data_IF_852400422929
#
_entry.id   IF_852400422929
#
_cell.length_a   1.000
_cell.length_b   1.000
_cell.length_c   1.000
_cell.angle_alpha   90.00
_cell.angle_beta   90.00
_cell.angle_gamma   90.00
#
_symmetry.space_group_name_H-M   'P 1'
#
loop_
_entity.id
_entity.type
_entity.pdbx_description
1 polymer ?
#
# COMPACT_ATOMS: atom_id res chain seq x y z
N UNK A 1 -5.93 3.04 -27.11
CA UNK A 1 -5.27 4.07 -27.88
C UNK A 1 -4.10 4.72 -27.21
N UNK A 2 -2.98 4.44 -27.54
CA UNK A 2 -1.71 4.99 -27.06
C UNK A 2 -2.01 6.82 -27.41
N UNK A 3 -1.56 7.44 -26.09
CA UNK A 3 -1.15 8.94 -26.37
C UNK A 3 -0.37 9.59 -27.05
N UNK A 4 -0.18 10.06 -28.02
CA UNK A 4 0.80 11.29 -28.43
C UNK A 4 2.06 11.40 -27.56
N UNK A 5 1.59 12.00 -25.86
CA UNK A 5 2.77 11.82 -25.22
C UNK A 5 3.19 10.92 -24.45
N UNK A 6 2.30 9.59 -24.46
CA UNK A 6 3.21 8.58 -23.60
C UNK A 6 4.00 7.89 -24.38
N UNK A 7 3.80 8.19 -25.62
CA UNK A 7 4.68 7.28 -26.71
C UNK A 7 5.97 8.15 -26.88
N UNK A 8 6.05 9.93 -27.11
CA UNK A 8 6.91 10.84 -27.00
C UNK A 8 7.85 9.94 -25.74
N UNK A 9 7.61 9.89 -24.45
CA UNK A 9 8.32 10.21 -23.09
C UNK A 9 8.56 8.15 -22.92
N UNK A 10 7.86 7.18 -23.85
CA UNK A 10 8.59 6.17 -23.82
C UNK A 10 9.86 6.32 -24.95
N UNK A 11 9.54 6.75 -26.09
CA UNK A 11 10.47 7.07 -26.78
C UNK A 11 12.01 7.90 -25.89
N UNK A 12 11.47 8.51 -25.53
CA UNK A 12 12.98 9.46 -25.13
C UNK A 12 13.85 8.79 -23.94
N UNK A 13 13.05 7.55 -22.97
CA UNK A 13 13.35 6.60 -21.70
C UNK A 13 13.90 6.05 -22.38
N UNK A 14 13.57 5.16 -23.87
CA UNK A 14 13.92 4.22 -24.71
C UNK A 14 15.11 4.46 -25.29
N UNK A 15 15.45 5.87 -25.31
CA UNK A 15 16.53 6.42 -26.38
C UNK A 15 17.73 6.35 -25.58
N UNK A 16 17.56 7.13 -24.59
CA UNK A 16 18.62 7.51 -23.32
C UNK A 16 19.20 6.37 -22.78
N UNK A 17 18.43 5.02 -22.96
CA UNK A 17 18.97 3.45 -22.79
C UNK A 17 19.05 2.66 -23.53
N UNK A 18 19.02 2.86 -25.08
CA UNK A 18 19.22 1.96 -26.32
C UNK A 18 20.56 1.88 -26.61
N UNK A 19 21.58 2.55 -26.56
CA UNK A 19 22.88 2.47 -26.80
C UNK A 19 23.95 1.30 -25.68
N UNK A 20 22.82 0.90 -24.67
CA UNK A 20 23.71 0.17 -23.64
C UNK A 20 22.18 -1.06 -23.55
N UNK A 21 21.68 -1.55 -23.90
CA UNK A 21 20.78 -2.79 -23.70
C UNK A 21 20.41 -3.12 -22.27
N UNK A 22 19.99 -3.14 -21.57
CA UNK A 22 20.30 -3.78 -20.20
C UNK A 22 19.52 -5.01 -20.15
N UNK A 23 20.40 -6.21 -20.96
CA UNK A 23 19.90 -7.28 -21.15
C UNK A 23 19.61 -7.84 -19.46
N UNK A 24 18.53 -7.71 -18.47
CA UNK A 24 18.37 -8.16 -17.51
C UNK A 24 18.11 -10.04 -17.29
N UNK A 25 17.66 -10.15 -18.18
CA UNK A 25 17.67 -11.54 -18.28
C UNK A 25 18.32 -13.00 -18.81
N UNK A 26 19.55 -13.69 -18.02
CA UNK A 26 20.22 -14.57 -18.61
C UNK A 26 19.93 -15.21 -19.74
N UNK A 27 18.67 -15.38 -20.44
CA UNK A 27 18.36 -16.03 -21.52
C UNK A 27 18.27 -15.15 -22.79
N UNK A 28 17.76 -14.04 -22.70
CA UNK A 28 17.89 -12.93 -23.76
C UNK A 28 19.52 -12.68 -23.91
N UNK A 29 20.44 -12.70 -22.71
CA UNK A 29 22.05 -12.98 -23.39
C UNK A 29 22.33 -14.16 -24.25
N UNK A 30 21.96 -15.60 -23.09
CA UNK A 30 22.23 -16.60 -24.16
C UNK A 30 21.75 -16.76 -25.62
N UNK A 31 21.14 -16.37 -25.90
CA UNK A 31 20.22 -16.05 -27.16
C UNK A 31 20.80 -14.85 -28.54
N UNK A 32 21.16 -14.20 -27.85
CA UNK A 32 21.93 -12.73 -28.50
C UNK A 32 23.37 -13.21 -28.62
N UNK A 33 23.86 -13.92 -27.81
CA UNK A 33 25.17 -14.18 -27.83
C UNK A 33 25.44 -15.43 -29.38
N UNK A 34 24.60 -16.50 -28.79
CA UNK A 34 24.59 -17.64 -29.99
C UNK A 34 24.10 -17.26 -31.19
N UNK A 35 23.14 -15.94 -31.14
CA UNK A 35 23.24 -15.60 -33.12
C UNK A 35 24.02 -14.70 -33.02
N UNK A 36 24.81 -13.93 -32.40
CA UNK A 36 25.86 -13.23 -32.57
C UNK A 36 26.96 -14.14 -33.26
N UNK A 37 27.34 -15.20 -32.51
CA UNK A 37 28.26 -16.35 -32.61
C UNK A 37 27.87 -16.83 -34.14
N UNK A 38 26.75 -17.33 -34.82
CA UNK A 38 26.42 -17.85 -35.99
C UNK A 38 26.87 -16.63 -36.94
N UNK A 39 26.67 -15.51 -36.76
CA UNK A 39 26.72 -14.46 -37.95
C UNK A 39 28.27 -13.89 -37.97
N UNK A 40 29.18 -14.45 -36.30
CA UNK A 40 31.00 -13.88 -36.58
C UNK A 40 31.48 -15.34 -37.11
N UNK A 41 30.86 -16.50 -37.06
CA UNK A 41 31.58 -17.30 -37.10
C UNK A 41 32.50 -17.33 -39.02
N UNK A 42 33.35 -17.59 -38.83
CA UNK A 42 34.15 -17.02 -40.50
C UNK A 42 33.79 -18.68 -41.42
N UNK A 43 33.36 -18.22 -42.59
CA UNK A 43 33.18 -18.94 -43.57
C UNK A 43 33.80 -20.34 -43.80
N UNK A 44 35.02 -20.36 -43.49
CA UNK A 44 36.16 -21.30 -43.66
C UNK A 44 35.80 -22.10 -42.50
N UNK A 45 35.39 -22.06 -41.10
CA UNK A 45 34.84 -22.67 -40.04
C UNK A 45 33.74 -23.63 -40.49
N UNK A 46 32.46 -22.53 -40.59
CA UNK A 46 31.54 -23.24 -40.99
C UNK A 46 31.68 -24.69 -42.32
N UNK A 47 32.18 -24.02 -43.20
CA UNK A 47 32.15 -24.85 -44.71
C UNK A 47 33.27 -26.70 -43.89
N UNK A 48 34.07 -25.91 -43.07
CA UNK A 48 35.14 -27.34 -42.18
C UNK A 48 34.10 -28.12 -41.78
N UNK A 49 33.47 -27.14 -40.90
CA UNK A 49 32.24 -28.19 -39.53
C UNK A 49 31.61 -29.07 -40.38
N UNK A 50 30.69 -28.28 -41.30
CA UNK A 50 30.31 -29.08 -42.45
C UNK A 50 30.46 -30.24 -43.16
N UNK A 51 31.98 -30.07 -43.71
CA UNK A 51 32.68 -31.08 -44.25
C UNK A 51 32.68 -32.04 -43.59
N UNK A 52 32.98 -31.86 -42.44
CA UNK A 52 33.08 -32.56 -41.55
C UNK A 52 32.22 -33.74 -40.79
N UNK A 53 30.87 -32.91 -40.88
CA UNK A 53 29.64 -33.47 -40.39
C UNK A 53 28.99 -34.46 -41.75
N UNK A 54 29.13 -33.95 -42.57
CA UNK A 54 28.78 -34.50 -44.08
C UNK A 54 29.54 -35.91 -44.03
N UNK A 55 30.95 -36.16 -43.87
CA UNK A 55 31.87 -36.90 -44.49
C UNK A 55 31.40 -37.82 -43.37
N UNK A 56 31.24 -37.97 -42.19
CA UNK A 56 31.01 -38.57 -40.97
C UNK A 56 29.85 -39.22 -41.07
N UNK A 57 28.62 -39.03 -41.73
CA UNK A 57 27.49 -39.01 -42.17
C UNK A 57 27.53 -40.07 -42.75
N UNK A 58 28.03 -39.80 -44.40
CA UNK A 58 27.65 -40.08 -45.22
C UNK A 58 29.12 -42.01 -44.69
N UNK A 59 30.02 -41.78 -43.91
CA UNK A 59 30.70 -42.67 -43.38
C UNK A 59 29.94 -44.07 -42.95
N UNK A 60 29.30 -43.48 -42.25
CA UNK A 60 28.16 -44.32 -41.29
C UNK A 60 26.93 -44.75 -41.94
N UNK A 61 25.64 -43.84 -42.32
CA UNK A 61 24.53 -44.02 -42.95
C UNK A 61 24.32 -44.71 -43.96
N UNK A 62 25.80 -44.97 -45.18
CA UNK A 62 25.60 -45.74 -46.38
C UNK A 62 24.58 -45.03 -47.92
N UNK A 63 23.91 -43.70 -46.72
CA UNK A 63 23.69 -42.77 -48.08
C UNK A 63 24.50 -41.05 -48.22
N UNK A 64 24.45 -41.41 -49.36
CA UNK A 64 25.33 -40.22 -49.69
C UNK A 64 24.74 -38.51 -50.07
N UNK A 65 25.27 -37.87 -48.82
CA UNK A 65 24.38 -36.27 -48.91
C UNK A 65 25.64 -35.57 -49.93
N UNK A 66 24.87 -34.63 -50.21
CA UNK A 66 25.88 -33.25 -50.48
C UNK A 66 25.90 -32.12 -50.46
N UNK A 67 26.80 -31.39 -50.21
CA UNK A 67 27.16 -30.14 -49.53
C UNK A 67 26.18 -29.09 -50.41
N UNK A 68 25.80 -29.14 -50.97
CA UNK A 68 25.12 -28.00 -52.02
C UNK A 68 23.53 -27.98 -51.86
N UNK A 69 22.96 -29.04 -50.81
CA UNK A 69 21.77 -29.07 -49.85
C UNK A 69 21.65 -28.19 -48.79
N UNK A 70 22.87 -28.19 -48.32
CA UNK A 70 23.05 -27.45 -46.71
C UNK A 70 23.38 -26.03 -46.76
N UNK A 71 23.95 -25.80 -48.39
CA UNK A 71 24.91 -24.47 -48.57
C UNK A 71 23.88 -23.23 -48.86
N UNK A 72 22.87 -23.32 -47.95
CA UNK A 72 22.07 -21.78 -48.16
C UNK A 72 22.45 -20.78 -46.94
N UNK A 73 23.77 -20.14 -47.54
CA UNK A 73 24.60 -19.61 -46.83
C UNK A 73 24.04 -18.02 -45.89
N UNK A 74 22.63 -17.66 -46.92
CA UNK A 74 22.00 -16.79 -46.53
C UNK A 74 20.88 -17.01 -45.46
N UNK A 75 20.45 -18.87 -45.39
CA UNK A 75 19.45 -19.14 -44.41
C UNK A 75 20.16 -18.61 -42.97
N UNK A 76 21.69 -19.31 -42.61
CA UNK A 76 21.84 -18.98 -41.71
C UNK A 76 22.43 -17.91 -41.10
N UNK A 77 22.41 -16.68 -42.12
CA UNK A 77 22.40 -15.00 -41.59
C UNK A 77 21.32 -14.29 -41.36
N UNK A 78 19.87 -15.08 -41.43
CA UNK A 78 18.63 -15.01 -41.83
C UNK A 78 17.67 -15.62 -40.33
N UNK A 79 18.67 -16.72 -39.95
CA UNK A 79 18.44 -17.50 -39.00
C UNK A 79 19.03 -16.67 -37.31
N UNK A 80 20.04 -16.21 -37.62
CA UNK A 80 21.08 -15.60 -36.59
C UNK A 80 20.22 -14.08 -36.29
N UNK A 81 19.75 -13.40 -37.34
CA UNK A 81 19.05 -12.22 -37.64
C UNK A 81 17.96 -12.28 -37.13
N UNK A 82 17.09 -13.27 -37.17
CA UNK A 82 15.78 -13.36 -36.88
C UNK A 82 15.81 -13.99 -35.37
N UNK A 83 16.91 -14.84 -34.44
CA UNK A 83 16.74 -14.60 -32.95
C UNK A 83 16.85 -13.48 -32.73
N UNK A 84 18.13 -13.13 -32.59
CA UNK A 84 18.65 -11.51 -32.50
C UNK A 84 17.46 -10.33 -32.52
N UNK A 85 16.75 -10.38 -33.77
CA UNK A 85 15.70 -9.77 -33.43
C UNK A 85 14.12 -9.92 -32.58
N UNK A 86 14.21 -11.28 -32.39
CA UNK A 86 13.46 -12.27 -31.39
C UNK A 86 13.80 -11.71 -29.94
N UNK A 87 14.90 -11.99 -29.58
CA UNK A 87 15.40 -11.60 -28.33
C UNK A 87 15.30 -9.90 -28.10
N UNK A 88 15.42 -9.20 -28.91
CA UNK A 88 15.25 -7.65 -28.97
C UNK A 88 13.78 -7.30 -28.80
N UNK A 89 12.84 -8.00 -29.36
CA UNK A 89 11.51 -8.14 -29.04
C UNK A 89 10.80 -8.65 -27.83
N UNK A 90 11.34 -9.76 -27.40
CA UNK A 90 11.52 -10.32 -26.19
C UNK A 90 11.42 -9.46 -25.17
N UNK A 91 12.44 -9.01 -24.89
CA UNK A 91 13.26 -7.78 -24.03
C UNK A 91 12.49 -6.42 -24.18
N UNK A 92 11.67 -6.12 -24.85
CA UNK A 92 11.10 -4.79 -25.63
C UNK A 92 9.76 -5.04 -24.46
N UNK A 93 9.19 -6.33 -25.51
CA UNK A 93 7.74 -6.67 -24.48
C UNK A 93 7.94 -7.26 -23.17
N UNK A 94 9.13 -7.90 -22.37
CA UNK A 94 9.21 -8.08 -20.71
C UNK A 94 8.87 -6.44 -20.31
N UNK A 95 9.88 -5.54 -21.27
CA UNK A 95 10.43 -4.42 -20.17
C UNK A 95 8.68 -3.88 -20.19
N UNK A 96 8.15 -3.73 -21.12
CA UNK A 96 6.44 -3.31 -21.34
C UNK A 96 5.63 -3.57 -20.37
N UNK A 97 5.94 -5.01 -20.21
CA UNK A 97 4.95 -5.29 -18.94
C UNK A 97 5.30 -5.47 -17.57
N UNK A 98 7.16 -5.04 -17.42
CA UNK A 98 6.86 -4.71 -16.09
C UNK A 98 6.57 -3.55 -15.79
N UNK A 99 6.64 -2.46 -17.61
CA UNK A 99 6.41 -1.35 -16.93
C UNK A 99 5.17 -1.05 -16.14
N UNK A 100 4.15 -1.18 -17.23
CA UNK A 100 2.96 -1.97 -17.22
C UNK A 100 2.05 -2.36 -15.75
N UNK A 101 2.79 -3.26 -15.62
CA UNK A 101 2.55 -3.80 -14.10
C UNK A 101 2.66 -2.74 -12.88
N UNK A 102 3.59 -2.01 -13.00
CA UNK A 102 4.04 -1.36 -12.02
C UNK A 102 3.09 -0.12 -11.98
N UNK A 103 3.12 0.67 -12.64
CA UNK A 103 1.65 1.23 -13.12
C UNK A 103 0.78 1.04 -12.58
N UNK A 104 -0.32 -0.05 -13.27
CA UNK A 104 -1.44 -1.10 -12.18
C UNK A 104 -1.38 -0.92 -11.00
N UNK A 105 0.28 -1.27 -10.79
CA UNK A 105 -0.07 -1.35 -8.77
C UNK A 105 0.27 -0.01 -8.40
N UNK A 106 0.78 0.80 -9.23
CA UNK A 106 0.87 2.43 -8.22
C UNK A 106 -0.65 3.03 -8.23
N UNK A 107 -1.23 2.50 -9.49
CA UNK A 107 -2.54 3.12 -9.31
C UNK A 107 -3.71 2.34 -8.54
N UNK A 108 -3.54 1.44 -8.45
CA UNK A 108 -4.47 0.52 -7.43
C UNK A 108 -3.64 1.20 -6.10
N UNK A 109 -2.54 1.48 -5.24
CA UNK A 109 -1.84 1.90 -4.18
C UNK A 109 -3.01 2.96 -3.80
N UNK A 110 -2.73 3.93 -5.06
CA UNK A 110 -3.29 5.81 -5.00
C UNK A 110 -4.68 5.24 -4.89
N UNK A 111 -5.53 4.66 -5.31
CA UNK A 111 -7.37 4.19 -5.21
C UNK A 111 -7.14 3.94 -3.92
N UNK A 112 -6.38 2.68 -2.93
CA UNK A 112 -6.85 2.20 -1.42
C UNK A 112 -6.23 3.96 -0.77
N UNK A 113 -5.29 4.66 -1.01
CA UNK A 113 -4.66 5.99 -0.38
C UNK A 113 -6.35 6.84 -0.31
N UNK A 114 -6.84 6.90 -1.52
CA UNK A 114 -7.78 7.69 -1.55
C UNK A 114 -8.83 7.80 -0.93
N UNK A 115 -9.56 6.40 -0.34
CA UNK A 115 -10.44 5.68 -0.22
C UNK A 115 -9.96 6.23 1.60
N UNK A 116 -8.78 5.86 2.12
CA UNK A 116 -8.45 6.04 3.57
C UNK A 116 -8.42 7.30 3.87
N UNK A 117 -7.67 8.39 2.64
CA UNK A 117 -7.93 9.95 2.91
C UNK A 117 -9.48 9.95 3.20
N UNK A 118 -10.59 9.93 2.38
CA UNK A 118 -11.88 10.36 2.26
C UNK A 118 -12.56 9.73 3.64
N UNK A 119 -12.00 8.45 4.08
CA UNK A 119 -12.35 7.86 5.18
C UNK A 119 -11.70 9.25 6.67
N UNK A 120 -10.46 9.31 6.34
CA UNK A 120 -9.77 10.28 7.91
C UNK A 120 -10.51 11.02 7.60
N UNK A 121 -10.68 12.15 6.26
CA UNK A 121 -11.22 13.50 6.34
C UNK A 121 -12.54 13.35 6.88
N UNK A 122 -13.34 12.25 6.76
CA UNK A 122 -14.71 12.21 7.84
C UNK A 122 -14.31 11.71 9.13
N UNK A 123 -13.61 11.29 9.85
CA UNK A 123 -12.99 11.03 10.87
C UNK A 123 -13.40 12.58 11.53
N UNK A 124 -12.14 13.11 10.82
CA UNK A 124 -11.59 14.76 11.27
C UNK A 124 -12.97 15.61 11.26
N UNK A 125 -13.68 15.56 10.48
CA UNK A 125 -15.10 16.89 10.94
C UNK A 125 -16.36 15.80 11.52
N UNK A 126 -16.47 14.74 12.19
CA UNK A 126 -17.16 14.36 13.17
C UNK A 126 -16.73 14.43 14.64
N UNK A 127 -15.21 14.29 14.79
CA UNK A 127 -14.43 14.23 15.59
C UNK A 127 -13.56 14.72 15.46
N UNK A 128 -13.44 16.08 15.47
CA UNK A 128 -12.14 16.88 15.40
C UNK A 128 -11.53 17.54 16.48
N UNK A 129 -10.29 17.37 16.61
CA UNK A 129 -9.04 17.51 17.89
C UNK A 129 -9.59 19.06 18.49
N UNK A 130 -10.47 19.86 18.28
CA UNK A 130 -10.92 20.90 18.62
C UNK A 130 -12.35 20.60 19.58
N UNK A 131 -12.95 19.52 19.14
CA UNK A 131 -14.28 19.41 19.24
C UNK A 131 -14.92 19.96 20.99
N UNK A 132 -15.86 19.73 21.66
CA UNK A 132 -16.04 19.77 22.82
C UNK A 132 -15.82 18.47 23.72
N UNK A 133 -15.59 17.12 22.41
CA UNK A 133 -15.51 15.73 23.26
C UNK A 133 -13.93 16.22 23.42
N UNK A 134 -13.50 16.37 22.57
CA UNK A 134 -12.14 16.31 22.91
C UNK A 134 -11.03 17.57 23.85
N UNK A 135 -12.08 18.13 23.75
CA UNK A 135 -11.75 19.49 25.32
C UNK A 135 -12.13 18.45 26.66
N UNK A 136 -13.28 18.24 26.42
CA UNK A 136 -14.11 17.39 27.61
C UNK A 136 -12.81 15.98 28.37
N UNK A 137 -11.73 15.75 27.07
CA UNK A 137 -11.11 14.39 27.22
C UNK A 137 -9.87 15.00 27.99
N UNK A 138 -9.08 15.66 27.21
CA UNK A 138 -8.38 16.67 27.63
C UNK A 138 -7.88 17.40 29.15
N UNK A 139 -8.89 18.37 29.58
CA UNK A 139 -9.38 19.24 30.34
C UNK A 139 -9.93 18.90 31.38
N UNK A 140 -11.22 18.41 31.73
CA UNK A 140 -11.92 17.82 32.81
C UNK A 140 -11.40 17.24 33.49
N UNK A 141 -11.90 17.50 34.68
CA UNK A 141 -11.74 16.76 35.96
C UNK A 141 -12.93 16.15 36.69
N UNK A 142 -13.80 15.20 36.46
CA UNK A 142 -14.86 14.32 36.18
C UNK A 142 -15.01 14.58 38.19
N UNK A 143 -14.57 14.80 39.21
CA UNK A 143 -15.03 15.49 40.31
C UNK A 143 -15.78 16.86 40.36
N UNK A 144 -15.59 17.28 39.09
CA UNK A 144 -17.02 18.64 38.94
C UNK A 144 -17.98 17.91 37.67
N UNK A 145 -18.90 18.90 37.53
CA UNK A 145 -20.14 18.35 36.23
C UNK A 145 -19.34 19.12 35.35
N UNK A 146 -20.39 18.55 34.25
CA UNK A 146 -19.64 18.48 32.92
C UNK A 146 -21.39 18.74 31.93
N UNK A 147 -21.57 19.19 31.29
CA UNK A 147 -23.35 19.42 30.10
C UNK A 147 -22.52 18.03 29.28
N UNK A 148 -24.11 17.55 29.11
CA UNK A 148 -24.67 15.91 28.18
C UNK A 148 -23.67 16.40 26.56
N UNK A 149 -23.37 17.34 26.31
CA UNK A 149 -23.63 17.36 24.72
C UNK A 149 -21.67 17.48 24.87
N UNK A 150 -20.87 17.46 25.76
CA UNK A 150 -19.79 17.39 25.68
C UNK A 150 -19.26 15.97 25.64
N UNK A 151 -20.00 14.84 25.17
CA UNK A 151 -19.74 13.89 24.50
C UNK A 151 -20.57 13.25 23.61
N UNK A 152 -21.41 14.51 22.52
CA UNK A 152 -21.52 13.91 21.63
C UNK A 152 -21.23 13.68 20.80
N UNK A 153 -19.54 13.52 20.28
CA UNK A 153 -18.90 13.48 19.38
C UNK A 153 -18.08 12.11 19.85
N UNK A 154 -18.03 11.88 20.82
CA UNK A 154 -17.66 10.41 21.82
C UNK A 154 -18.79 9.26 21.06
N UNK A 155 -19.81 9.89 21.88
CA UNK A 155 -21.36 8.49 21.39
C UNK A 155 -21.28 8.42 20.10
N UNK A 156 -21.40 9.74 18.93
CA UNK A 156 -21.25 9.53 17.55
C UNK A 156 -20.15 8.63 17.32
N UNK A 157 -19.08 8.78 17.51
CA UNK A 157 -17.63 7.79 17.26
C UNK A 157 -17.98 6.37 17.70
N UNK A 158 -18.60 6.32 18.80
CA UNK A 158 -18.87 4.89 19.43
C UNK A 158 -19.69 4.23 18.56
N UNK A 159 -21.14 4.55 18.20
CA UNK A 159 -22.32 4.13 17.35
C UNK A 159 -22.31 4.22 16.12
N UNK A 160 -21.30 4.63 15.52
CA UNK A 160 -21.13 4.75 14.03
C UNK A 160 -19.74 4.14 13.72
N UNK A 161 -18.58 4.25 14.43
CA UNK A 161 -17.11 3.85 13.62
C UNK A 161 -16.83 1.93 14.21
N UNK A 162 -17.96 1.00 14.19
CA UNK A 162 -17.81 -0.32 14.06
C UNK A 162 -18.48 -0.46 13.67
N UNK A 163 -18.35 -0.44 12.24
CA UNK A 163 -18.67 -0.96 10.54
C UNK A 163 -17.78 -1.24 10.22
N UNK A 164 -18.19 -2.02 8.88
CA UNK A 164 -17.13 -2.67 7.63
C UNK A 164 -16.95 -0.95 6.79
N UNK A 165 -17.99 -0.43 6.85
CA UNK A 165 -17.73 1.00 6.13
C UNK A 165 -16.72 2.04 6.90
N UNK A 166 -16.54 1.46 8.22
CA UNK A 166 -15.40 2.61 8.78
C UNK A 166 -13.83 1.78 9.35
N UNK A 167 -14.12 0.65 8.02
CA UNK A 167 -12.42 0.37 8.36
C UNK A 167 -11.30 0.57 7.46
N UNK A 168 -10.37 1.33 8.07
CA UNK A 168 -9.13 1.51 6.81
C UNK A 168 -8.66 0.49 6.13
N UNK A 169 -8.37 0.47 5.04
CA UNK A 169 -7.31 -0.49 4.13
C UNK A 169 -6.00 -0.89 4.52
N UNK A 170 -5.40 0.65 4.91
CA UNK A 170 -4.09 0.52 5.96
C UNK A 170 -4.32 -0.01 7.44
N UNK A 171 -3.57 -1.01 7.08
CA UNK A 171 -3.89 -1.67 8.21
C UNK A 171 -3.38 -1.22 10.16
N UNK A 172 -1.89 0.01 9.41
CA UNK A 172 -1.83 0.62 10.74
C UNK A 172 -2.80 1.50 11.29
N UNK A 173 -3.18 2.20 10.62
CA UNK A 173 -4.55 3.25 10.70
C UNK A 173 -5.84 2.24 11.26
N UNK A 174 -6.20 1.39 10.83
CA UNK A 174 -6.89 0.47 11.43
C UNK A 174 -6.92 0.17 12.65
N UNK A 175 -5.23 -0.31 12.73
CA UNK A 175 -5.41 -1.29 14.47
C UNK A 175 -5.72 0.03 15.44
N UNK A 176 -4.88 1.76 15.07
CA UNK A 176 -4.92 2.46 15.76
C UNK A 176 -6.25 3.07 15.89
N UNK A 177 -7.21 3.05 14.74
CA UNK A 177 -8.50 2.97 15.10
C UNK A 177 -9.63 2.46 15.90
N UNK A 178 -9.04 1.00 15.65
CA UNK A 178 -9.59 -0.23 16.85
C UNK A 178 -9.46 0.42 18.14
N UNK A 179 -8.19 0.62 18.33
CA UNK A 179 -7.33 0.61 19.70
C UNK A 179 -8.44 1.95 20.46
N UNK A 180 -8.18 3.01 19.76
CA UNK A 180 -8.83 4.29 20.17
C UNK A 180 -10.67 3.45 20.51
N UNK A 181 -11.24 3.57 19.22
CA UNK A 181 -12.80 2.52 19.06
C UNK A 181 -13.10 2.37 20.68
N UNK A 182 -12.32 1.07 21.10
CA UNK A 182 -12.16 0.23 22.11
C UNK A 182 -11.97 0.83 23.45
N UNK A 183 -11.04 1.92 23.60
CA UNK A 183 -11.08 2.81 24.70
C UNK A 183 -12.18 3.87 24.99
N UNK A 184 -12.68 4.35 24.04
CA UNK A 184 -13.21 5.58 24.04
C UNK A 184 -14.74 4.51 24.40
N UNK A 185 -15.19 3.23 23.85
CA UNK A 185 -16.62 3.05 24.22
C UNK A 185 -16.34 2.08 25.84
N UNK A 186 -15.29 1.57 26.01
CA UNK A 186 -14.90 1.42 27.05
C UNK A 186 -15.00 2.93 28.24
N UNK A 187 -14.48 4.13 28.21
CA UNK A 187 -14.73 4.88 28.81
C UNK A 187 -16.10 5.63 28.73
N UNK A 188 -17.22 6.05 28.17
CA UNK A 188 -18.62 6.09 27.66
C UNK A 188 -19.09 5.58 28.45
N UNK A 189 -18.61 3.78 28.21
CA UNK A 189 -19.76 2.70 29.53
C UNK A 189 -19.15 3.28 30.77
N UNK A 190 -18.22 3.47 31.12
CA UNK A 190 -17.65 3.57 32.54
C UNK A 190 -18.42 5.38 33.13
N UNK A 191 -18.40 5.84 32.16
CA UNK A 191 -18.56 6.79 32.53
C UNK A 191 -20.32 7.08 32.60
N UNK A 192 -21.36 6.66 31.56
CA UNK A 192 -22.11 5.99 31.73
C UNK A 192 -23.26 5.38 33.01
N UNK A 193 -22.77 4.50 34.15
CA UNK A 193 -22.03 4.19 35.02
C UNK A 193 -22.43 5.09 36.34
N UNK A 194 -21.49 5.95 35.81
CA UNK A 194 -21.10 6.72 37.02
C UNK A 194 -21.38 8.19 37.54
N UNK A 195 -21.98 8.15 36.11
CA UNK A 195 -22.63 9.97 36.02
C UNK A 195 -24.13 10.10 36.00
N UNK A 196 -24.57 11.13 36.94
CA UNK A 196 -26.62 11.64 36.23
C UNK A 196 -26.23 12.29 36.31
N UNK A 197 -27.56 12.75 35.94
CA UNK A 197 -28.11 14.12 35.45
C UNK A 197 -28.44 14.53 37.07
N UNK A 198 -27.62 16.16 37.51
CA UNK A 198 -27.98 17.03 38.24
C UNK A 198 -29.62 17.53 38.33
N UNK A 199 -30.20 17.10 39.32
CA UNK A 199 -31.68 18.02 38.98
C UNK A 199 -32.32 17.85 37.77
N UNK A 200 -33.12 18.58 37.53
CA UNK A 200 -33.63 19.04 36.14
C UNK A 200 -32.98 19.38 34.95
N UNK A 201 -31.40 19.60 34.81
CA UNK A 201 -30.71 20.27 34.19
C UNK A 201 -29.89 19.16 33.02
N UNK A 202 -29.60 19.97 32.40
CA UNK A 202 -28.58 19.23 31.11
C UNK A 202 -26.89 18.85 31.64
N UNK A 203 -26.99 19.12 32.93
CA UNK A 203 -25.08 18.78 33.69
C UNK A 203 -25.62 17.66 34.10
N UNK A 204 -24.80 16.58 33.92
CA UNK A 204 -23.99 15.29 34.76
C UNK A 204 -23.19 15.60 35.82
N UNK A 205 -22.89 14.84 36.37
CA UNK A 205 -22.22 14.77 37.54
C UNK A 205 -21.81 13.09 38.05
N UNK A 206 -20.24 12.87 38.09
CA UNK A 206 -19.65 11.65 38.48
C UNK A 206 -19.83 11.53 40.07
N UNK A 207 -20.21 12.71 40.92
CA UNK A 207 -20.35 12.80 42.02
C UNK A 207 -21.89 12.79 42.70
N UNK A 208 -22.48 12.06 43.49
CA UNK A 208 -23.58 11.62 43.63
C UNK A 208 -23.99 12.83 44.20
N UNK A 209 -25.29 13.11 44.19
CA UNK A 209 -25.82 13.64 44.97
C UNK A 209 -26.13 14.15 46.17
N UNK A 210 -25.92 13.20 46.78
CA UNK A 210 -26.16 12.97 48.51
C UNK A 210 -24.09 13.50 49.08
N UNK A 211 -23.62 13.24 47.98
CA UNK A 211 -22.17 14.09 48.62
C UNK A 211 -21.42 15.52 47.32
N UNK A 212 -22.85 15.99 46.99
CA UNK A 212 -22.32 17.02 46.67
C UNK A 212 -22.67 18.28 47.17
N UNK A 213 -20.86 19.26 47.23
CA UNK A 213 -20.18 20.18 48.34
C UNK A 213 -20.07 19.63 49.60
N UNK A 214 -19.68 18.36 49.63
CA UNK A 214 -19.66 17.75 50.91
C UNK A 214 -18.31 18.18 51.10
N UNK A 215 -17.50 18.49 52.44
CA UNK A 215 -16.59 18.43 52.72
C UNK A 215 -15.51 17.12 52.36
N UNK A 216 -16.12 16.22 52.73
CA UNK A 216 -15.52 14.67 52.94
C UNK A 216 -16.73 13.39 51.61
N UNK A 217 -16.23 12.80 50.79
CA UNK A 217 -17.09 12.05 50.58
C UNK A 217 -16.42 10.35 50.48
N UNK A 218 -17.04 9.25 50.25
CA UNK A 218 -16.46 7.74 50.65
C UNK A 218 -15.25 7.41 49.58
N UNK A 219 -14.19 6.94 49.70
CA UNK A 219 -13.49 6.36 48.96
C UNK A 219 -13.76 6.14 47.30
N UNK A 220 -14.60 5.37 47.47
CA UNK A 220 -14.81 4.59 46.43
C UNK A 220 -15.59 5.79 45.03
N UNK A 221 -16.28 6.97 45.60
CA UNK A 221 -16.51 7.86 44.52
C UNK A 221 -15.09 8.71 43.92
N UNK A 222 -13.86 8.82 45.13
CA UNK A 222 -12.66 9.02 44.63
C UNK A 222 -12.11 8.45 43.82
N UNK A 223 -12.20 7.44 43.67
CA UNK A 223 -11.72 5.99 42.88
C UNK A 223 -12.34 5.84 41.72
N UNK A 224 -13.57 5.96 41.57
CA UNK A 224 -14.36 6.35 40.63
C UNK A 224 -13.69 7.47 39.49
N UNK A 225 -13.29 8.58 40.16
CA UNK A 225 -13.45 9.86 39.32
C UNK A 225 -12.15 10.13 38.95
N UNK A 226 -11.17 9.23 39.84
CA UNK A 226 -9.42 8.66 39.49
C UNK A 226 -9.43 7.85 38.04
N UNK A 227 -10.22 6.94 37.99
CA UNK A 227 -10.42 5.91 36.97
C UNK A 227 -11.36 7.03 35.71
N UNK A 228 -11.95 7.41 35.86
CA UNK A 228 -12.52 8.31 34.45
C UNK A 228 -11.55 9.68 34.40
N UNK A 229 -11.05 10.20 35.13
CA UNK A 229 -9.66 10.89 34.76
C UNK A 229 -8.93 10.72 33.90
N UNK A 230 -8.23 9.07 34.24
CA UNK A 230 -6.96 8.40 34.00
C UNK A 230 -7.55 7.57 32.52
N UNK A 231 -8.85 7.26 32.39
CA UNK A 231 -9.76 6.63 31.06
C UNK A 231 -9.56 7.68 29.97
N UNK A 232 -10.42 9.24 30.50
CA UNK A 232 -10.35 10.30 30.03
C UNK A 232 -8.80 10.76 29.30
N UNK A 233 -7.67 11.10 30.22
CA UNK A 233 -6.51 11.25 29.37
C UNK A 233 -5.79 9.87 28.13
N UNK A 234 -6.16 9.10 28.65
CA UNK A 234 -5.61 7.63 28.08
C UNK A 234 -6.61 8.13 26.31
N UNK A 235 -7.75 8.07 26.38
CA UNK A 235 -8.82 8.72 25.51
C UNK A 235 -8.30 9.96 24.35
N UNK A 236 -7.65 11.06 25.14
CA UNK A 236 -7.41 12.18 24.06
C UNK A 236 -5.83 11.74 23.99
N UNK A 237 -5.05 10.93 24.34
CA UNK A 237 -3.72 10.65 23.94
C UNK A 237 -3.68 9.82 22.41
N UNK A 238 -4.54 8.80 22.72
CA UNK A 238 -4.78 8.26 21.73
C UNK A 238 -5.88 8.95 20.48
N UNK A 239 -6.32 9.55 20.71
CA UNK A 239 -7.03 10.39 19.84
C UNK A 239 -6.27 11.04 18.77
N UNK A 240 -5.03 11.74 19.53
CA UNK A 240 -4.10 12.45 19.06
C UNK A 240 -3.06 11.75 17.82
N UNK A 241 -2.68 10.94 18.73
CA UNK A 241 -1.98 9.59 18.16
C UNK A 241 -2.71 9.33 16.72
N UNK A 242 -3.85 8.91 16.93
CA UNK A 242 -4.78 8.75 15.46
C UNK A 242 -4.63 9.65 14.43
N UNK A 243 -4.85 10.99 14.91
CA UNK A 243 -4.90 12.37 14.21
C UNK A 243 -3.55 12.30 13.70
N UNK A 244 -2.37 12.17 13.85
CA UNK A 244 -0.59 12.22 13.85
C UNK A 244 -1.03 11.24 12.95
N UNK A 245 -0.98 9.96 13.32
CA UNK A 245 -0.67 8.68 12.59
C UNK A 245 -1.41 9.32 10.90
N UNK A 246 -2.54 9.14 10.63
CA UNK A 246 -3.44 9.58 9.76
C UNK A 246 -2.83 10.95 8.79
N UNK A 247 -2.46 11.92 9.45
CA UNK A 247 -1.59 13.05 8.88
C UNK A 247 -0.37 12.53 8.23
N UNK A 248 0.36 11.59 8.90
CA UNK A 248 1.91 11.22 8.17
C UNK A 248 1.52 9.92 7.51
N UNK A 249 0.54 9.36 7.58
CA UNK A 249 0.66 8.41 6.79
C UNK A 249 0.01 9.04 5.48
N UNK A 250 -1.18 9.36 5.07
CA UNK A 250 -2.18 9.93 4.11
C UNK A 250 -1.19 11.24 3.60
N UNK A 251 -0.33 12.00 4.38
CA UNK A 251 0.31 13.40 3.76
C UNK A 251 -0.98 14.53 3.99
N UNK A 252 -1.91 14.42 5.15
CA UNK A 252 -2.93 15.67 4.76
C UNK A 252 -2.57 16.75 6.00
#
# INVERSE_FOLDING_TARGET
MISKKELKELVIALGKKYLFPDFTNKLTWFVVTVGGTIILTPTAFKQIFYNWLVATFNLNSGVQFTFAELESSTADYTLGFSLIALALIHNVANRYFIYKTGYIAATEAKELEAVDRALFERFLAEFPSNSRSAVLLKEHDFGNSYHDNNTDEIDRFVDTWNTAETEFLDQELEAARKELYQKMHEFIYRLAQSSGYIHTGPMLSAVPDAYRGAWDWPEHVDLQIKELNEKSTECYNLHQQFVMLGRRRLKC
#
